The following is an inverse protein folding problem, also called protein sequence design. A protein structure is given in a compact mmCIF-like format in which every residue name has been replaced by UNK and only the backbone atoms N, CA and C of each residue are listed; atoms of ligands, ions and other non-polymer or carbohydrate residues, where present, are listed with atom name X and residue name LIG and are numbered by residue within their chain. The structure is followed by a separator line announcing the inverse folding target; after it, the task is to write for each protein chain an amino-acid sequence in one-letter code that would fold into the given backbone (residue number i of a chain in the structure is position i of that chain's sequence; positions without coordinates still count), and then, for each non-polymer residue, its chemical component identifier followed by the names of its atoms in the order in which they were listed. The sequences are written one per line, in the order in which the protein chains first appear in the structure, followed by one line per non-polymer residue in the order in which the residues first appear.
data_IF_497315829843
#
_entry.id   IF_497315829843
#
_cell.length_a   1.000
_cell.length_b   1.000
_cell.length_c   1.000
_cell.angle_alpha   90.00
_cell.angle_beta   90.00
_cell.angle_gamma   90.00
#
_symmetry.space_group_name_H-M   'P 1'
#
loop_
_entity.id
_entity.type
_entity.pdbx_description
1 polymer ?
#
# COMPACT_ATOMS: atom_id res chain seq x y z
N UNK A 1 -32.98 -16.13 9.86
CA UNK A 1 -33.05 -16.15 8.67
C UNK A 1 -31.77 -17.46 8.26
N UNK A 2 -32.01 -17.71 7.22
CA UNK A 2 -30.59 -18.41 6.56
C UNK A 2 -29.27 -18.37 6.52
N UNK A 3 -28.51 -18.71 7.18
CA UNK A 3 -26.68 -17.91 6.84
C UNK A 3 -26.64 -17.90 5.13
N UNK A 4 -26.14 -17.13 5.02
CA UNK A 4 -25.96 -16.79 3.33
C UNK A 4 -24.22 -17.54 3.69
N UNK A 5 -23.99 -18.32 2.46
CA UNK A 5 -22.81 -18.94 2.48
C UNK A 5 -22.33 -18.78 0.79
N UNK A 6 -21.34 -17.79 0.98
CA UNK A 6 -20.50 -17.47 -0.71
C UNK A 6 -19.43 -18.61 -1.07
N UNK A 7 -19.44 -18.70 -2.24
CA UNK A 7 -18.81 -19.84 -2.66
C UNK A 7 -17.23 -19.14 -3.29
N UNK A 8 -16.41 -19.92 -2.93
CA UNK A 8 -14.90 -19.74 -3.07
C UNK A 8 -14.56 -19.24 -4.77
N UNK A 9 -15.11 -20.17 -5.44
CA UNK A 9 -14.90 -20.07 -6.66
C UNK A 9 -15.15 -19.09 -7.36
N UNK A 10 -16.63 -18.77 -6.47
CA UNK A 10 -17.37 -17.67 -7.33
C UNK A 10 -16.44 -16.55 -7.33
N UNK A 11 -16.38 -16.43 -5.46
CA UNK A 11 -15.35 -15.10 -5.16
C UNK A 11 -14.25 -14.74 -6.04
N UNK A 12 -13.52 -15.64 -6.32
CA UNK A 12 -12.27 -15.90 -7.22
C UNK A 12 -12.59 -15.41 -8.64
N UNK A 13 -13.47 -15.30 -9.27
CA UNK A 13 -13.93 -14.91 -10.63
C UNK A 13 -14.16 -13.60 -10.28
N UNK A 14 -15.41 -13.35 -9.36
CA UNK A 14 -14.98 -11.62 -8.95
C UNK A 14 -14.16 -11.16 -8.64
N UNK A 15 -12.98 -11.20 -8.09
CA UNK A 15 -11.56 -10.57 -7.81
C UNK A 15 -10.71 -10.43 -8.96
N UNK A 16 -10.81 -11.85 -10.02
CA UNK A 16 -10.04 -11.48 -11.34
C UNK A 16 -10.39 -10.84 -12.13
N UNK A 17 -11.85 -10.57 -12.13
CA UNK A 17 -12.65 -9.85 -12.89
C UNK A 17 -12.02 -8.53 -12.67
N UNK A 18 -12.58 -7.92 -11.53
CA UNK A 18 -11.94 -6.65 -10.83
C UNK A 18 -10.22 -6.03 -11.03
N UNK A 19 -9.58 -6.86 -10.84
CA UNK A 19 -8.12 -7.27 -11.00
C UNK A 19 -7.71 -6.71 -12.58
N UNK A 20 -8.59 -7.59 -13.05
CA UNK A 20 -7.66 -7.28 -14.30
C UNK A 20 -8.69 -6.57 -15.57
N UNK A 21 -9.54 -5.85 -14.67
CA UNK A 21 -10.31 -5.05 -15.31
C UNK A 21 -11.25 -5.24 -16.45
N UNK A 22 -11.54 -6.74 -16.04
CA UNK A 22 -12.30 -7.16 -17.17
C UNK A 22 -12.84 -8.67 -17.57
N UNK A 23 -13.86 -9.13 -16.99
CA UNK A 23 -14.54 -10.18 -16.29
C UNK A 23 -14.06 -11.24 -17.89
N UNK A 24 -14.47 -10.99 -19.09
CA UNK A 24 -13.80 -11.78 -20.10
C UNK A 24 -12.58 -12.15 -20.38
N UNK A 25 -11.53 -11.14 -19.30
CA UNK A 25 -9.84 -11.53 -19.76
C UNK A 25 -10.06 -12.52 -18.13
N UNK A 26 -10.68 -12.35 -17.36
CA UNK A 26 -10.73 -13.60 -16.29
C UNK A 26 -11.33 -14.67 -16.34
N UNK A 27 -12.62 -14.86 -17.31
CA UNK A 27 -13.05 -16.19 -17.61
C UNK A 27 -11.36 -16.54 -18.67
N UNK A 28 -10.83 -16.41 -19.46
CA UNK A 28 -9.73 -16.89 -20.12
C UNK A 28 -9.03 -17.34 -19.36
N UNK A 29 -7.99 -16.46 -18.33
CA UNK A 29 -7.07 -16.56 -17.06
C UNK A 29 -7.51 -18.09 -16.57
N UNK A 30 -9.20 -17.64 -16.22
CA UNK A 30 -9.33 -19.33 -15.09
C UNK A 30 -9.72 -20.08 -15.87
N UNK A 31 -9.76 -20.67 -17.29
CA UNK A 31 -10.33 -21.74 -17.66
C UNK A 31 -11.72 -21.48 -18.26
N UNK A 32 -12.28 -20.75 -18.12
CA UNK A 32 -13.80 -21.12 -17.87
C UNK A 32 -14.22 -19.91 -19.10
N UNK A 33 -15.60 -20.43 -19.57
CA UNK A 33 -16.51 -19.32 -20.22
C UNK A 33 -16.96 -18.11 -19.74
N UNK A 34 -16.65 -17.11 -20.55
CA UNK A 34 -17.70 -15.67 -20.18
C UNK A 34 -19.30 -16.01 -20.01
N UNK A 35 -19.76 -16.39 -20.63
CA UNK A 35 -20.87 -16.75 -20.01
C UNK A 35 -21.38 -17.45 -18.59
N UNK A 36 -20.20 -18.48 -17.88
CA UNK A 36 -20.38 -19.13 -16.86
C UNK A 36 -19.80 -18.25 -15.96
N UNK A 37 -18.78 -17.04 -16.43
CA UNK A 37 -17.74 -16.15 -15.28
C UNK A 37 -19.17 -14.90 -15.07
N UNK A 38 -19.83 -14.77 -16.02
CA UNK A 38 -21.14 -13.64 -15.78
C UNK A 38 -22.58 -14.78 -15.05
N UNK A 39 -22.72 -15.80 -15.47
CA UNK A 39 -23.53 -16.15 -14.12
C UNK A 39 -23.33 -16.59 -12.80
N UNK A 40 -21.39 -16.92 -12.48
CA UNK A 40 -21.11 -16.36 -11.40
C UNK A 40 -21.21 -15.30 -10.58
N UNK A 41 -21.37 -14.06 -11.34
CA UNK A 41 -21.33 -12.75 -10.56
C UNK A 41 -22.82 -12.43 -10.50
N UNK A 42 -23.73 -13.00 -11.37
CA UNK A 42 -25.40 -12.78 -11.51
C UNK A 42 -25.62 -13.86 -9.59
N UNK A 43 -25.33 -14.84 -9.67
CA UNK A 43 -25.34 -15.51 -8.22
C UNK A 43 -24.68 -14.99 -7.38
N UNK A 44 -23.64 -14.30 -7.02
CA UNK A 44 -22.80 -13.22 -6.04
C UNK A 44 -23.67 -12.24 -5.53
N UNK A 45 -23.99 -11.70 -6.56
CA UNK A 45 -25.01 -10.90 -6.33
C UNK A 45 -26.22 -10.82 -5.66
N UNK A 46 -26.63 -11.77 -5.87
CA UNK A 46 -28.55 -12.43 -5.60
C UNK A 46 -28.05 -13.50 -4.29
N UNK A 47 -26.65 -13.72 -4.13
CA UNK A 47 -26.42 -14.17 -2.50
C UNK A 47 -26.17 -12.84 -1.61
N UNK A 48 -25.43 -11.74 -2.35
CA UNK A 48 -24.68 -10.47 -1.55
C UNK A 48 -26.70 -9.84 -1.20
N UNK A 49 -27.58 -9.81 -2.32
CA UNK A 49 -29.01 -9.32 -2.10
C UNK A 49 -29.03 -7.89 -2.37
N UNK A 50 -27.98 -7.48 -2.93
CA UNK A 50 -27.72 -6.48 -3.84
C UNK A 50 -26.09 -5.92 -4.99
N UNK A 51 -26.82 -4.99 -5.41
CA UNK A 51 -25.80 -4.84 -6.59
C UNK A 51 -24.30 -4.74 -6.60
N UNK A 52 -23.74 -5.48 -6.57
CA UNK A 52 -21.45 -5.24 -6.80
C UNK A 52 -21.17 -4.66 -7.51
N UNK A 53 -21.77 -4.72 -8.73
CA UNK A 53 -21.13 -3.98 -10.10
C UNK A 53 -22.40 -2.82 -10.78
N UNK A 54 -21.82 -2.18 -11.52
CA UNK A 54 -22.74 -1.23 -11.92
C UNK A 54 -22.07 -0.66 -13.52
N UNK A 55 -22.88 -0.57 -14.51
CA UNK A 55 -22.48 -0.04 -15.64
C UNK A 55 -21.84 1.34 -15.82
N UNK A 56 -20.58 1.46 -16.23
CA UNK A 56 -20.09 2.82 -15.86
C UNK A 56 -19.80 2.96 -17.72
N UNK A 57 -19.86 3.73 -18.41
CA UNK A 57 -19.79 3.70 -20.05
C UNK A 57 -19.57 2.59 -20.51
N UNK A 58 -18.43 1.93 -21.22
CA UNK A 58 -18.56 0.51 -21.66
C UNK A 58 -17.85 -0.23 -20.87
N UNK A 59 -17.90 -0.17 -19.87
CA UNK A 59 -17.24 -1.07 -18.49
C UNK A 59 -18.52 -1.40 -17.54
N UNK A 60 -17.63 -1.90 -16.10
CA UNK A 60 -18.34 -2.56 -15.00
C UNK A 60 -17.68 -1.38 -14.03
N UNK A 61 -18.11 -0.74 -13.45
CA UNK A 61 -17.33 -0.38 -11.58
C UNK A 61 -17.77 -1.15 -11.04
N UNK A 62 -17.18 -1.17 -9.61
CA UNK A 62 -17.81 -1.80 -8.37
C UNK A 62 -18.71 -0.34 -8.10
N UNK A 63 -20.04 -0.76 -7.32
CA UNK A 63 -20.62 -0.49 -5.96
C UNK A 63 -20.02 -0.11 -4.73
N UNK A 64 -20.45 0.54 -3.67
CA UNK A 64 -19.95 0.55 -2.08
C UNK A 64 -19.76 -0.89 -1.81
N UNK A 65 -21.18 -1.46 -2.08
CA UNK A 65 -21.08 -2.91 -1.60
C UNK A 65 -20.25 -3.69 -2.44
N UNK A 66 -19.81 -3.59 -3.39
CA UNK A 66 -19.14 -4.25 -4.57
C UNK A 66 -17.59 -4.09 -4.12
N UNK A 67 -16.84 -2.88 -3.53
CA UNK A 67 -15.83 -2.85 -2.67
C UNK A 67 -15.48 -3.23 -1.44
N UNK A 68 -16.84 -3.56 -0.90
CA UNK A 68 -16.91 -3.97 0.54
C UNK A 68 -16.71 -5.68 0.29
N UNK A 69 -17.55 -6.27 -0.39
CA UNK A 69 -17.50 -7.80 -0.75
C UNK A 69 -15.77 -8.24 -1.53
N UNK A 70 -15.15 -6.83 -2.12
CA UNK A 70 -13.80 -7.07 -2.97
C UNK A 70 -12.94 -7.11 -1.88
N UNK A 71 -13.15 -6.48 -1.07
CA UNK A 71 -12.45 -6.67 0.12
C UNK A 71 -12.52 -8.02 0.77
N UNK A 72 -13.31 -8.35 1.25
CA UNK A 72 -13.88 -9.64 2.42
C UNK A 72 -13.62 -10.73 1.32
N UNK A 73 -13.56 -10.86 0.20
CA UNK A 73 -13.34 -11.67 -0.69
C UNK A 73 -11.89 -12.15 -1.10
N UNK A 74 -11.03 -11.23 -1.02
CA UNK A 74 -9.57 -11.74 -1.23
C UNK A 74 -9.13 -11.97 0.25
N UNK A 75 -9.69 -11.52 1.56
CA UNK A 75 -9.09 -12.30 2.70
C UNK A 75 -9.82 -13.57 2.89
N UNK A 76 -11.09 -14.21 2.14
CA UNK A 76 -11.33 -15.42 2.22
C UNK A 76 -10.74 -16.30 1.02
N UNK A 77 -10.43 -15.50 0.20
CA UNK A 77 -9.86 -16.61 -0.45
C UNK A 77 -8.14 -16.99 -0.55
N UNK A 78 -7.70 -15.64 0.74
CA UNK A 78 -5.96 -16.00 1.23
C UNK A 78 -6.14 -17.16 2.54
N UNK A 79 -7.09 -16.70 3.45
CA UNK A 79 -7.45 -17.51 4.33
C UNK A 79 -7.75 -18.77 4.14
N UNK A 80 -8.59 -19.43 2.83
CA UNK A 80 -8.81 -20.79 1.82
C UNK A 80 -7.25 -21.76 1.64
N UNK A 81 -6.54 -20.30 0.95
CA UNK A 81 -5.41 -20.75 0.14
C UNK A 81 -4.22 -21.15 1.30
N UNK A 82 -4.60 -20.27 2.61
CA UNK A 82 -3.65 -20.70 3.80
C UNK A 82 -4.04 -22.11 4.06
N UNK A 83 -5.39 -22.49 4.27
CA UNK A 83 -6.00 -23.88 5.27
C UNK A 83 -5.51 -24.73 3.95
N UNK A 84 -5.36 -24.69 2.63
CA UNK A 84 -5.38 -25.46 1.63
C UNK A 84 -3.96 -25.84 1.94
N UNK A 85 -2.82 -25.03 2.39
CA UNK A 85 -1.53 -25.14 2.16
C UNK A 85 -1.19 -26.05 3.47
N UNK A 86 -1.96 -25.50 4.71
CA UNK A 86 -1.97 -26.21 6.12
C UNK A 86 -2.15 -27.57 5.80
N UNK A 87 -3.55 -27.94 4.79
CA UNK A 87 -3.74 -28.80 5.58
C UNK A 87 -2.83 -30.09 4.19
N UNK A 88 -2.40 -29.66 3.31
CA UNK A 88 -1.49 -30.46 2.39
C UNK A 88 0.14 -30.71 2.79
N UNK A 89 -0.24 -30.09 4.08
CA UNK A 89 1.40 -31.02 5.06
C UNK A 89 2.54 -30.43 4.36
N UNK A 90 2.71 -29.47 3.40
CA UNK A 90 4.28 -28.91 3.00
C UNK A 90 4.00 -27.97 4.39
N UNK A 91 4.54 -28.33 5.49
CA UNK A 91 5.42 -27.25 6.17
C UNK A 91 6.61 -26.63 5.53
N UNK A 92 6.46 -25.24 5.13
CA UNK A 92 7.19 -24.13 4.79
C UNK A 92 8.46 -24.43 6.22
N UNK A 93 9.26 -24.63 5.78
CA UNK A 93 10.32 -24.70 6.89
C UNK A 93 11.93 -23.87 6.39
N UNK A 94 12.86 -23.53 6.75
CA UNK A 94 13.98 -22.41 6.64
C UNK A 94 13.92 -21.24 6.69
N UNK A 95 14.30 -19.90 6.35
CA UNK A 95 14.53 -18.50 6.63
C UNK A 95 14.22 -17.52 5.66
N UNK A 96 13.48 -16.43 5.74
CA UNK A 96 13.33 -15.77 5.14
C UNK A 96 13.50 -14.38 5.50
N UNK A 97 14.19 -13.52 4.61
CA UNK A 97 14.54 -11.82 4.60
C UNK A 97 13.86 -10.99 4.03
N UNK A 98 12.87 -10.32 5.00
CA UNK A 98 12.18 -9.10 4.51
C UNK A 98 12.94 -7.86 4.53
N UNK A 99 12.53 -7.03 3.72
CA UNK A 99 13.02 -5.66 3.57
C UNK A 99 11.87 -4.92 3.37
N UNK A 100 11.48 -3.83 4.45
CA UNK A 100 10.73 -2.47 4.87
C UNK A 100 10.86 -1.39 4.47
N UNK A 101 10.72 -0.80 4.19
CA UNK A 101 10.45 1.02 4.20
C UNK A 101 9.83 1.39 5.20
N UNK A 102 11.01 2.14 5.75
CA UNK A 102 10.64 3.02 7.38
C UNK A 102 8.88 3.36 7.40
N UNK A 103 8.36 3.69 6.24
CA UNK A 103 7.36 3.97 6.77
C UNK A 103 5.98 3.02 7.01
N UNK A 104 6.13 1.89 6.72
CA UNK A 104 5.64 0.67 6.87
C UNK A 104 6.26 -0.15 8.08
N UNK A 105 7.39 0.02 8.91
CA UNK A 105 7.56 -0.65 10.05
C UNK A 105 6.93 -0.54 11.11
N UNK A 106 6.09 0.35 11.62
CA UNK A 106 5.81 0.12 12.83
C UNK A 106 3.94 -0.03 12.27
N UNK A 107 3.49 0.33 10.81
CA UNK A 107 2.51 -0.05 10.88
C UNK A 107 2.07 -1.25 10.18
N UNK A 108 2.93 -1.61 9.02
CA UNK A 108 2.47 -3.13 8.88
C UNK A 108 3.16 -4.47 9.03
N UNK A 109 4.79 -4.57 9.95
CA UNK A 109 5.30 -5.18 9.96
C UNK A 109 5.10 -6.10 11.80
N UNK A 110 4.15 -5.47 12.17
CA UNK A 110 3.24 -6.48 13.21
C UNK A 110 2.53 -7.30 12.76
N UNK A 111 1.66 -6.84 11.73
CA UNK A 111 0.13 -7.87 11.43
C UNK A 111 1.16 -8.79 9.95
N UNK A 112 2.10 -8.57 9.55
CA UNK A 112 2.80 -9.27 8.46
C UNK A 112 3.65 -10.60 9.45
N UNK A 113 4.51 -10.14 10.50
CA UNK A 113 5.08 -11.22 11.24
C UNK A 113 3.84 -11.79 12.44
N UNK A 114 2.64 -11.30 12.87
CA UNK A 114 1.85 -11.92 13.30
C UNK A 114 1.33 -13.10 12.55
N UNK A 115 0.91 -12.57 11.33
CA UNK A 115 0.28 -13.55 10.63
C UNK A 115 0.96 -14.65 9.90
N UNK A 116 2.31 -14.32 9.25
CA UNK A 116 3.62 -15.15 8.81
C UNK A 116 3.95 -16.34 9.83
N UNK A 117 4.01 -15.86 10.98
CA UNK A 117 4.35 -16.75 11.89
C UNK A 117 3.20 -18.25 12.38
N UNK A 118 2.03 -17.55 12.67
CA UNK A 118 0.64 -18.82 13.08
C UNK A 118 1.04 -19.39 11.72
N UNK A 119 0.80 -19.01 10.16
CA UNK A 119 1.04 -19.74 9.41
C UNK A 119 1.99 -20.33 9.35
N UNK A 120 3.25 -20.60 9.52
CA UNK A 120 4.34 -20.68 9.31
C UNK A 120 6.07 -21.19 10.70
N UNK A 121 4.77 -21.70 11.51
CA UNK A 121 5.55 -21.74 12.77
C UNK A 121 7.29 -22.02 12.80
N UNK A 122 7.35 -22.68 11.70
CA UNK A 122 9.07 -23.38 11.71
C UNK A 122 9.80 -22.53 10.66
N UNK A 123 9.24 -21.43 10.28
CA UNK A 123 9.79 -20.70 9.40
C UNK A 123 10.59 -19.52 9.94
N UNK A 124 11.85 -19.46 10.24
CA UNK A 124 13.07 -18.24 10.86
C UNK A 124 12.21 -16.86 9.79
N UNK A 125 11.99 -15.81 10.11
CA UNK A 125 12.07 -13.94 9.68
C UNK A 125 13.08 -13.51 10.07
N UNK A 126 13.78 -12.72 9.31
CA UNK A 126 14.72 -11.75 9.29
C UNK A 126 13.61 -10.65 8.74
N UNK A 127 13.79 -9.50 9.23
CA UNK A 127 13.11 -8.38 8.79
C UNK A 127 14.14 -7.25 9.15
N UNK A 128 14.03 -6.47 7.88
CA UNK A 128 15.17 -5.25 7.96
C UNK A 128 14.52 -4.29 7.77
N UNK A 129 13.86 -3.26 8.44
CA UNK A 129 13.35 -1.78 8.15
C UNK A 129 14.99 -0.74 7.43
N UNK A 130 14.57 -0.35 6.99
CA UNK A 130 15.37 0.74 6.82
C UNK A 130 15.53 1.48 4.94
N UNK A 131 15.73 2.47 4.40
CA UNK A 131 16.10 3.63 3.49
C UNK A 131 15.47 2.61 2.23
N UNK A 132 15.12 3.34 1.81
CA UNK A 132 14.70 2.36 -0.46
C UNK A 132 15.86 1.71 -0.98
N UNK A 133 17.07 2.91 -1.46
CA UNK A 133 18.22 2.49 -2.03
C UNK A 133 19.06 1.15 -0.87
N UNK A 134 19.13 0.98 0.32
CA UNK A 134 19.62 0.61 0.89
C UNK A 134 18.83 -1.02 0.93
N UNK A 135 17.54 -1.00 1.14
CA UNK A 135 16.43 -2.04 0.80
C UNK A 135 17.45 -2.87 -0.67
N UNK A 136 16.58 -2.01 -1.66
CA UNK A 136 16.60 -2.22 -3.47
C UNK A 136 18.52 -2.80 -3.29
N UNK A 137 19.09 -2.58 -3.48
CA UNK A 137 20.38 -2.90 -3.52
C UNK A 137 20.59 -3.77 -2.75
N UNK A 138 19.86 -4.33 -1.88
CA UNK A 138 20.10 -5.59 -0.84
C UNK A 138 19.39 -6.87 -1.63
N UNK A 139 18.59 -6.53 -2.23
CA UNK A 139 17.30 -7.10 -3.06
C UNK A 139 18.53 -7.88 -3.90
N UNK A 140 18.77 -6.60 -5.15
CA UNK A 140 19.64 -7.08 -5.98
C UNK A 140 20.89 -8.29 -5.61
N UNK A 141 21.44 -7.98 -4.36
CA UNK A 141 22.28 -8.63 -3.84
C UNK A 141 22.39 -9.86 -3.54
N UNK A 142 21.29 -10.14 -3.10
CA UNK A 142 20.18 -11.33 -2.67
C UNK A 142 20.30 -11.23 -1.27
N UNK A 143 20.82 -10.01 -0.66
CA UNK A 143 21.15 -10.42 0.79
C UNK A 143 19.84 -9.87 1.52
N UNK A 144 18.52 -9.58 1.18
CA UNK A 144 16.65 -9.64 1.19
C UNK A 144 16.46 -10.42 -0.11
N UNK A 145 15.43 -11.30 0.68
CA UNK A 145 14.37 -12.27 -0.29
C UNK A 145 13.20 -11.77 -1.38
N UNK A 146 12.68 -10.06 -0.47
CA UNK A 146 11.75 -9.53 -1.25
C UNK A 146 12.03 -8.33 0.11
N UNK A 147 11.55 -7.16 -0.80
CA UNK A 147 11.06 -6.06 -0.02
C UNK A 147 10.32 -5.21 -0.48
N UNK A 148 9.24 -4.33 0.53
CA UNK A 148 8.20 -3.49 0.21
C UNK A 148 9.13 -2.05 0.22
N UNK A 149 9.10 -1.53 -0.96
CA UNK A 149 10.08 -0.25 -1.27
C UNK A 149 9.17 0.72 -2.04
N UNK A 150 9.29 2.00 -1.94
CA UNK A 150 8.79 2.88 -3.04
C UNK A 150 9.17 2.67 -4.44
N UNK A 151 8.54 2.52 -5.70
CA UNK A 151 9.46 2.50 -7.09
C UNK A 151 10.12 3.64 -7.23
N UNK A 152 11.56 3.71 -7.59
CA UNK A 152 12.28 4.69 -8.37
C UNK A 152 12.84 3.84 -9.46
N UNK A 153 12.16 4.44 -10.68
CA UNK A 153 12.71 4.11 -12.10
C UNK A 153 12.71 2.85 -12.26
N UNK A 154 11.84 2.25 -12.51
CA UNK A 154 11.77 0.54 -13.20
C UNK A 154 12.66 -0.15 -13.45
N UNK A 155 14.13 -0.31 -12.85
CA UNK A 155 15.41 -1.04 -13.43
C UNK A 155 15.14 -2.69 -12.80
N UNK A 156 14.67 -2.34 -11.31
CA UNK A 156 14.46 -3.43 -10.44
C UNK A 156 13.39 -4.71 -11.51
N UNK A 157 14.13 -5.66 -11.96
CA UNK A 157 13.87 -6.83 -12.92
C UNK A 157 12.55 -7.72 -12.06
N UNK A 158 12.56 -7.59 -11.21
CA UNK A 158 11.68 -8.46 -10.23
C UNK A 158 10.79 -7.99 -9.58
N UNK A 159 9.97 -6.42 -9.90
CA UNK A 159 8.86 -5.90 -9.37
C UNK A 159 7.53 -6.18 -9.54
N UNK A 160 7.15 -5.98 -8.74
CA UNK A 160 5.43 -5.67 -8.46
C UNK A 160 4.68 -4.73 -7.98
N UNK A 161 4.45 -3.78 -8.81
CA UNK A 161 3.71 -2.76 -8.20
C UNK A 161 2.28 -3.46 -8.01
N UNK A 162 2.51 -2.52 -6.63
CA UNK A 162 1.22 -2.86 -5.50
C UNK A 162 -0.14 -1.69 -5.38
N UNK A 163 0.25 -0.69 -5.52
CA UNK A 163 0.16 0.54 -5.19
C UNK A 163 0.05 1.49 -6.39
N UNK A 164 -0.52 2.80 -6.52
CA UNK A 164 0.07 4.64 -6.58
C UNK A 164 -1.16 5.25 -5.50
N UNK A 165 -0.04 6.27 -4.84
CA UNK A 165 -0.69 7.09 -3.86
C UNK A 165 -0.04 8.35 -3.80
N UNK A 166 -0.81 9.14 -3.42
CA UNK A 166 -0.21 10.65 -3.87
C UNK A 166 0.66 11.34 -2.86
N UNK A 167 1.72 11.93 -3.30
CA UNK A 167 2.72 12.46 -2.45
C UNK A 167 1.69 13.88 -1.75
N UNK A 168 1.59 13.66 -0.80
CA UNK A 168 1.14 14.76 0.44
C UNK A 168 2.12 15.81 1.34
N UNK A 169 1.80 16.74 0.94
CA UNK A 169 2.43 17.44 2.97
C UNK A 169 1.95 17.20 3.15
N UNK A 170 3.05 17.38 4.42
CA UNK A 170 2.55 16.63 5.78
C UNK A 170 2.81 18.11 7.17
N UNK A 171 1.99 18.72 7.85
CA UNK A 171 2.04 19.29 8.69
C UNK A 171 1.56 18.75 10.29
N UNK A 172 2.05 19.63 11.52
CA UNK A 172 1.55 18.68 12.64
C UNK A 172 0.09 18.97 12.57
N UNK A 173 -0.35 18.01 13.79
CA UNK A 173 -1.77 17.79 13.37
C UNK A 173 -2.61 18.89 14.31
N UNK A 174 -2.10 19.25 15.53
CA UNK A 174 -2.08 20.58 16.22
C UNK A 174 -1.83 22.00 15.24
N UNK A 175 -2.33 23.32 15.16
CA UNK A 175 -2.34 24.64 14.74
C UNK A 175 -0.39 24.68 15.65
N UNK A 176 0.49 24.56 14.56
CA UNK A 176 1.51 25.22 14.92
C UNK A 176 1.33 26.56 14.82
N UNK A 177 2.23 27.75 15.59
CA UNK A 177 2.53 29.02 15.01
C UNK A 177 3.06 29.06 13.96
N UNK A 178 2.57 30.14 13.07
CA UNK A 178 3.19 30.38 11.63
C UNK A 178 3.78 29.27 10.83
N UNK A 179 3.91 28.44 10.23
CA UNK A 179 4.57 27.29 9.73
C UNK A 179 5.77 28.12 8.24
N UNK A 180 5.31 29.32 8.05
CA UNK A 180 5.89 29.91 7.36
C UNK A 180 6.91 31.47 8.23
N UNK A 181 8.01 31.53 7.57
CA UNK A 181 8.88 32.22 7.89
C UNK A 181 8.88 34.23 7.67
N UNK A 182 9.17 35.35 8.23
CA UNK A 182 8.56 36.47 7.68
C UNK A 182 9.16 36.53 6.10
N UNK A 183 10.38 35.62 6.26
CA UNK A 183 11.13 35.60 4.38
C UNK A 183 10.69 35.43 3.46
N UNK A 184 9.58 34.33 3.45
CA UNK A 184 8.67 34.18 2.72
C UNK A 184 9.52 32.40 2.36
N UNK A 185 10.58 31.67 2.71
CA UNK A 185 11.04 30.90 2.37
C UNK A 185 10.23 29.58 2.95
N UNK A 186 10.18 28.26 2.59
CA UNK A 186 8.91 27.62 3.24
C UNK A 186 10.22 26.69 3.86
N UNK A 187 9.62 26.30 5.39
CA UNK A 187 10.80 25.09 5.68
C UNK A 187 10.63 23.58 5.11
N UNK A 188 11.15 23.44 4.94
CA UNK A 188 11.16 21.66 4.73
C UNK A 188 12.03 20.61 5.78
N UNK A 189 11.44 19.91 5.92
CA UNK A 189 11.41 18.72 6.93
C UNK A 189 11.61 17.53 6.14
N UNK A 190 13.31 17.00 5.93
CA UNK A 190 13.16 16.09 4.71
C UNK A 190 14.24 14.72 5.36
N UNK A 191 14.44 13.81 4.84
CA UNK A 191 15.44 12.80 4.60
C UNK A 191 16.59 13.67 4.12
N UNK A 192 17.96 13.12 4.48
CA UNK A 192 18.86 13.13 3.84
C UNK A 192 18.98 12.66 2.18
N UNK A 193 19.31 13.19 1.44
CA UNK A 193 19.71 12.55 0.03
C UNK A 193 20.49 11.19 0.02
N UNK A 194 20.29 10.53 -0.88
CA UNK A 194 19.20 10.38 -1.81
C UNK A 194 17.99 10.38 -1.42
N UNK A 195 16.42 10.84 -1.57
CA UNK A 195 14.79 10.53 -0.76
C UNK A 195 14.38 11.06 -2.04
N UNK A 196 13.30 10.60 -2.57
CA UNK A 196 12.03 10.36 -3.49
C UNK A 196 11.35 11.31 -2.82
N UNK A 197 10.95 11.36 -1.93
CA UNK A 197 9.69 12.12 -1.20
C UNK A 197 10.77 13.68 -1.12
N UNK A 198 11.71 13.99 -0.62
CA UNK A 198 12.60 15.17 -0.78
C UNK A 198 12.57 15.67 -2.37
N UNK A 199 12.79 14.98 -2.85
CA UNK A 199 13.51 14.94 -4.57
C UNK A 199 11.79 15.79 -5.52
N UNK A 200 10.37 14.91 -4.91
CA UNK A 200 9.61 15.27 -5.18
C UNK A 200 9.35 16.57 -4.60
N UNK A 201 9.34 17.02 -3.32
CA UNK A 201 9.21 18.33 -2.72
C UNK A 201 9.80 19.43 -3.28
N UNK A 202 11.20 19.52 -3.58
CA UNK A 202 12.08 20.45 -3.78
C UNK A 202 11.85 20.80 -5.29
N UNK A 203 11.50 19.84 -6.36
CA UNK A 203 11.00 19.54 -7.78
C UNK A 203 9.66 20.22 -7.71
N UNK A 204 8.31 20.36 -7.15
CA UNK A 204 7.10 21.08 -7.40
C UNK A 204 7.80 22.12 -6.53
N UNK A 205 8.54 22.40 -5.36
CA UNK A 205 8.84 24.22 -5.22
C UNK A 205 9.14 24.59 -6.15
N UNK A 206 10.29 24.24 -6.74
CA UNK A 206 10.80 24.72 -7.93
C UNK A 206 10.41 25.11 -9.09
N UNK A 207 9.55 24.21 -9.40
CA UNK A 207 8.37 24.63 -10.72
C UNK A 207 7.69 25.91 -10.51
N UNK A 208 7.24 25.79 -9.67
CA UNK A 208 6.27 26.46 -8.36
C UNK A 208 6.82 28.02 -8.54
N UNK A 209 8.06 28.40 -8.53
CA UNK A 209 9.10 29.64 -7.91
C UNK A 209 8.80 30.05 -6.80
N UNK A 210 8.78 28.88 -5.98
CA UNK A 210 8.33 29.02 -4.70
C UNK A 210 10.00 28.47 -3.66
N UNK A 211 10.62 29.64 -2.87
CA UNK A 211 11.60 29.13 -2.63
C UNK A 211 11.59 28.88 -1.03
N UNK A 212 12.31 28.03 -0.67
CA UNK A 212 12.61 26.82 0.10
C UNK A 212 13.78 26.99 1.05
N UNK A 213 13.64 26.23 2.15
CA UNK A 213 14.87 25.83 2.65
C UNK A 213 14.66 24.26 3.65
N UNK A 214 16.22 24.01 3.57
CA UNK A 214 16.34 22.82 4.60
C UNK A 214 16.07 23.05 5.90
N UNK A 215 15.32 23.37 6.96
CA UNK A 215 15.13 23.42 7.98
C UNK A 215 15.31 22.64 9.04
N UNK A 216 15.21 21.10 8.58
CA UNK A 216 15.84 20.13 9.13
C UNK A 216 15.99 18.74 8.25
N UNK A 217 17.07 18.24 8.68
CA UNK A 217 17.53 16.86 7.87
C UNK A 217 17.62 15.80 8.90
N UNK A 218 16.93 14.21 8.50
CA UNK A 218 17.05 13.45 9.36
C UNK A 218 17.44 12.00 8.48
N UNK A 219 18.20 11.06 9.02
CA UNK A 219 18.10 10.22 8.62
C UNK A 219 16.94 9.00 9.27
N UNK A 220 16.41 9.32 9.82
CA UNK A 220 14.87 8.63 10.08
C UNK A 220 13.99 9.19 10.49
N UNK A 221 13.07 8.21 10.03
CA UNK A 221 11.15 8.63 10.29
C UNK A 221 10.69 9.27 11.04
N UNK A 222 11.18 8.99 12.36
CA UNK A 222 10.92 9.20 13.83
C UNK A 222 11.64 10.82 13.87
N UNK A 223 12.54 11.35 13.59
CA UNK A 223 12.99 12.47 13.74
C UNK A 223 12.66 13.17 12.83
N UNK A 224 12.03 12.83 11.25
CA UNK A 224 11.35 13.56 10.96
C UNK A 224 9.59 14.53 10.92
N UNK A 225 9.26 13.00 11.83
CA UNK A 225 8.17 13.09 12.59
C UNK A 225 8.22 14.50 13.69
N UNK A 226 9.67 14.04 14.77
CA UNK A 226 9.50 14.89 15.73
C UNK A 226 9.78 16.38 15.41
N UNK A 227 10.78 16.51 14.17
CA UNK A 227 10.90 18.02 13.65
C UNK A 227 9.22 18.47 13.00
N UNK A 228 8.40 17.61 12.09
CA UNK A 228 7.01 17.89 11.52
C UNK A 228 6.33 18.82 13.24
N UNK A 229 6.05 17.84 13.91
CA UNK A 229 5.21 17.73 15.45
C UNK A 229 5.94 18.93 16.06
N UNK A 230 7.16 19.20 16.03
CA UNK A 230 7.54 20.77 16.73
C UNK A 230 7.76 21.68 16.06
N UNK A 231 6.97 21.77 14.83
CA UNK A 231 6.66 23.39 13.75
C UNK A 231 8.42 23.17 13.36
N UNK A 232 9.21 22.90 12.98
CA UNK A 232 10.04 23.43 12.21
C UNK A 232 10.24 23.58 10.75
N UNK A 233 8.91 22.81 9.92
CA UNK A 233 8.38 22.93 9.02
C UNK A 233 7.56 21.92 8.37
N UNK A 234 7.64 21.71 6.86
CA UNK A 234 6.73 20.48 6.25
C UNK A 234 7.51 19.72 5.89
N UNK A 235 7.08 18.49 5.44
CA UNK A 235 7.22 17.27 5.25
C UNK A 235 6.75 17.06 4.41
N UNK A 236 6.90 16.15 3.50
CA UNK A 236 6.37 15.29 2.25
C UNK A 236 6.68 13.52 2.33
N UNK A 237 5.08 13.21 2.39
CA UNK A 237 5.24 11.61 2.35
C UNK A 237 3.54 11.10 1.99
N UNK A 238 3.31 9.78 1.98
CA UNK A 238 1.96 9.33 1.55
C UNK A 238 1.01 9.79 2.61
N UNK A 239 -0.24 9.58 3.04
CA UNK A 239 -0.87 9.51 3.58
C UNK A 239 -1.43 7.75 4.68
N UNK A 240 -0.08 6.87 4.23
CA UNK A 240 0.07 5.82 4.67
C UNK A 240 0.87 5.94 5.43
N UNK A 241 0.79 5.48 7.12
CA UNK A 241 1.42 5.25 8.48
C UNK A 241 1.77 6.66 8.97
N UNK A 242 1.15 7.95 9.12
CA UNK A 242 0.75 8.74 9.29
C UNK A 242 0.84 8.87 11.17
N UNK A 243 1.78 8.97 11.75
CA UNK A 243 1.11 9.20 12.97
C UNK A 243 0.44 10.11 13.70
N UNK A 244 -0.32 9.75 14.47
CA UNK A 244 -1.78 10.85 15.21
C UNK A 244 -1.09 12.49 15.42
N UNK A 245 0.10 12.41 15.61
CA UNK A 245 0.99 13.94 16.03
C UNK A 245 1.04 15.01 14.51
N UNK A 246 1.13 14.47 13.35
CA UNK A 246 1.17 14.71 12.16
C UNK A 246 -0.22 14.79 11.52
N UNK A 247 -0.43 15.46 10.18
CA UNK A 247 -1.82 15.08 9.25
C UNK A 247 -0.89 15.43 7.86
N UNK A 248 -1.77 14.66 6.82
CA UNK A 248 -1.87 15.51 5.57
C UNK A 248 -2.61 16.69 5.55
N UNK A 249 -1.91 17.75 4.70
CA UNK A 249 -2.76 19.02 4.10
C UNK A 249 -3.44 18.91 3.21
N UNK A 250 -4.24 19.12 2.84
CA UNK A 250 -5.52 19.01 1.92
C UNK A 250 -4.57 19.91 0.56
N UNK A 251 -5.10 19.88 -0.68
CA UNK A 251 -4.47 20.46 -2.02
C UNK A 251 -4.30 21.70 -2.06
N UNK A 252 -3.26 22.38 -2.18
CA UNK A 252 -3.41 23.99 -2.35
C UNK A 252 -3.33 24.51 -0.94
N UNK A 253 -3.79 23.77 0.22
CA UNK A 253 -3.25 24.32 1.78
C UNK A 253 -2.18 25.32 1.60
N UNK A 254 -2.41 26.81 2.05
CA UNK A 254 -1.31 27.46 2.04
C UNK A 254 -0.69 27.95 0.91
N UNK A 255 -1.79 27.67 -0.48
CA UNK A 255 -0.73 27.81 -2.16
C UNK A 255 0.73 26.70 -1.87
N UNK A 256 0.70 25.74 -1.01
CA UNK A 256 1.32 24.97 -1.74
C UNK A 256 1.66 24.03 -2.93
N UNK A 257 2.25 23.92 -3.61
CA UNK A 257 2.27 23.09 -4.91
C UNK A 257 1.82 21.86 -5.20
N UNK A 258 1.54 21.56 -6.30
CA UNK A 258 0.69 20.32 -6.23
C UNK A 258 1.85 19.23 -6.32
N UNK A 259 2.02 17.98 -5.66
CA UNK A 259 2.86 16.71 -5.81
C UNK A 259 2.82 15.77 -6.16
N UNK A 260 3.42 14.82 -7.27
CA UNK A 260 3.49 13.20 -8.02
C UNK A 260 2.79 12.56 -7.42
N UNK A 261 2.22 11.48 -7.60
CA UNK A 261 2.15 10.15 -7.26
C UNK A 261 3.62 9.40 -7.00
N UNK A 262 3.44 8.33 -5.87
CA UNK A 262 4.86 7.12 -6.11
C UNK A 262 3.76 6.01 -6.28
N UNK A 263 4.79 5.05 -6.85
CA UNK A 263 4.23 3.44 -6.62
C UNK A 263 5.12 2.68 -5.74
N UNK A 264 4.19 2.11 -4.78
CA UNK A 264 4.87 1.15 -4.21
C UNK A 264 4.60 0.01 -4.67
N UNK A 265 5.83 -0.91 -4.40
CA UNK A 265 5.97 -2.01 -5.70
C UNK A 265 6.69 -2.81 -4.21
N UNK A 266 6.67 -4.69 -4.36
CA UNK A 266 7.34 -5.63 -3.73
C UNK A 266 7.90 -5.93 -4.97
N UNK A 267 9.69 -6.07 -4.78
CA UNK A 267 11.07 -6.65 -5.20
C UNK A 267 11.33 -7.49 -4.37
N UNK A 268 11.20 -8.56 -5.50
CA UNK A 268 12.36 -10.20 -5.08
C UNK A 268 13.73 -10.32 -5.72
N UNK A 269 14.36 -11.15 -4.68
CA UNK A 269 15.55 -11.12 -5.27
C UNK A 269 15.64 -12.43 -6.91
N UNK A 270 14.78 -12.89 -7.18
CA UNK A 270 14.65 -13.80 -7.85
C UNK A 270 13.55 -14.20 -9.04
N UNK A 271 13.09 -13.92 -9.85
CA UNK A 271 12.19 -14.00 -10.94
C UNK A 271 10.96 -15.55 -10.39
N UNK A 272 11.34 -16.30 -9.61
CA UNK A 272 10.99 -17.41 -9.15
C UNK A 272 11.33 -17.29 -7.77
N UNK A 273 10.52 -16.73 -6.82
CA UNK A 273 10.87 -16.59 -5.61
C UNK A 273 10.48 -18.07 -4.96
N UNK A 274 11.42 -18.11 -4.14
CA UNK A 274 11.19 -19.89 -3.07
C UNK A 274 9.56 -19.56 -2.37
N UNK A 275 8.96 -21.05 -2.13
CA UNK A 275 7.94 -21.41 -1.91
C UNK A 275 7.66 -20.61 -0.19
N UNK A 276 8.81 -20.30 0.47
CA UNK A 276 8.72 -19.59 1.72
C UNK A 276 8.29 -17.66 1.36
N UNK A 277 9.47 -17.75 0.57
CA UNK A 277 9.70 -15.85 0.38
C UNK A 277 7.77 -15.84 -0.61
N UNK A 278 7.72 -16.40 -1.34
CA UNK A 278 6.05 -16.13 -1.87
C UNK A 278 5.33 -16.40 -0.99
N UNK A 279 5.05 -17.30 -0.08
CA UNK A 279 4.07 -16.59 0.72
C UNK A 279 4.07 -16.34 1.82
N UNK A 280 5.00 -15.28 2.15
CA UNK A 280 5.50 -14.02 2.84
C UNK A 280 5.12 -13.23 2.19
N UNK A 281 5.13 -12.61 0.57
CA UNK A 281 5.00 -11.98 -0.23
C UNK A 281 3.57 -12.04 -0.49
N UNK A 282 2.51 -13.21 -0.36
CA UNK A 282 1.37 -13.19 -0.33
C UNK A 282 0.70 -12.09 0.64
N UNK A 283 1.30 -12.49 1.81
CA UNK A 283 0.59 -11.49 3.47
C UNK A 283 0.77 -10.50 3.22
N UNK A 284 2.28 -10.13 2.79
CA UNK A 284 2.71 -8.58 2.86
C UNK A 284 1.66 -7.90 1.94
N UNK A 285 1.34 -8.25 0.43
CA UNK A 285 0.33 -8.09 -0.29
C UNK A 285 -1.15 -7.69 0.23
N UNK A 286 -1.67 -9.04 0.95
CA UNK A 286 -2.55 -8.85 1.77
C UNK A 286 -2.82 -7.33 2.66
N UNK A 287 -1.85 -7.51 3.18
CA UNK A 287 -1.26 -6.42 4.70
C UNK A 287 -1.67 -4.95 4.42
N UNK A 288 -1.24 -4.68 3.04
CA UNK A 288 -0.76 -3.71 2.16
C UNK A 288 -2.30 -3.22 1.75
N UNK A 289 -3.31 -4.27 1.07
CA UNK A 289 -4.69 -3.89 -0.19
C UNK A 289 -5.21 -3.48 1.70
N UNK A 290 -5.05 -4.26 2.62
CA UNK A 290 -6.17 -3.90 3.79
C UNK A 290 -6.02 -2.53 4.71
N UNK A 291 -4.63 -2.15 4.44
CA UNK A 291 -4.22 -0.96 5.27
C UNK A 291 -4.88 0.21 4.36
N UNK A 292 -4.55 -0.27 2.90
CA UNK A 292 -4.43 1.10 1.46
C UNK A 292 -6.22 1.96 1.68
N UNK A 293 -7.30 1.52 1.82
CA UNK A 293 -8.66 1.77 1.52
C UNK A 293 -8.88 2.67 2.91
N UNK A 294 -8.73 2.40 4.41
CA UNK A 294 -8.52 3.11 5.26
C UNK A 294 -7.47 4.48 5.47
N UNK A 295 -6.76 4.30 4.79
CA UNK A 295 -5.69 5.95 4.57
C UNK A 295 -6.39 6.47 3.81
N UNK A 296 -6.91 6.24 2.27
CA UNK A 296 -7.62 7.06 1.55
C UNK A 296 -8.62 7.71 2.08
N UNK A 297 -9.93 6.87 2.75
CA UNK A 297 -11.03 7.27 3.14
C UNK A 297 -10.90 7.83 4.87
N UNK A 298 -9.70 7.95 5.05
CA UNK A 298 -9.43 9.12 6.81
C UNK A 298 -9.24 10.45 6.18
N UNK A 299 -9.14 10.93 4.92
CA UNK A 299 -9.21 12.39 4.79
C UNK A 299 -11.03 12.89 4.61
N UNK A 300 -11.52 11.81 4.02
CA UNK A 300 -13.22 12.44 3.99
C UNK A 300 -14.14 12.18 4.83
N UNK A 301 -13.32 11.74 6.26
CA UNK A 301 -14.45 12.00 7.07
C UNK A 301 -13.76 13.19 8.41
N UNK A 302 -12.72 13.41 7.90
CA UNK A 302 -12.49 14.98 8.54
C UNK A 302 -12.92 16.32 8.30
N UNK A 303 -13.83 16.43 7.48
CA UNK A 303 -14.09 17.25 6.85
C UNK A 303 -16.05 17.82 7.22
N UNK A 304 -16.23 16.35 7.53
CA UNK A 304 -17.82 16.38 8.34
C UNK A 304 -18.13 16.77 9.72
N UNK A 305 -16.98 17.87 10.64
CA UNK A 305 -17.56 18.01 11.99
C UNK A 305 -17.96 19.31 11.56
N UNK A 306 -19.44 20.01 12.20
CA UNK A 306 -19.96 21.08 11.79
C UNK A 306 -18.76 21.93 13.35
#
# INVERSE_FOLDING_TARGET
MRAVTFDLDVLRSFVAGVDLGSFGRAADRLGRSTSAVSAQLKKLEEQAGVPLLRKEGRGLALTEAGETMLAYARRLLALNDQASRAVRGAELQGRVRLGLQEDFGEMLLPQVLGQFARAHPKVRIEARVGRNADLLERVALGQLDLALAWDHDARMPHGQRLLELPMCWIGPASPAASLFHDDGDLPLVAFEAPCLFRDGATQALDRADQPWLAAFTSPSLAGLWAAVTAGLGLAVRTPLGLPPTVRALPPGEHGLPALPSIALSLYWAQAQPDPVAAALGDIVRQCIHDSAPRALAGDARRESIP
#
